data_IF_700632899518
#
_entry.id   IF_700632899518
#
_cell.length_a   1.000
_cell.length_b   1.000
_cell.length_c   1.000
_cell.angle_alpha   90.00
_cell.angle_beta   90.00
_cell.angle_gamma   90.00
#
_symmetry.space_group_name_H-M   'P 1'
#
loop_
_entity.id
_entity.type
_entity.pdbx_description
1 polymer ?
#
# COMPACT_ATOMS: atom_id res chain seq x y z
N UNK A 1 2.15 -16.35 -20.39
CA UNK A 1 2.49 -15.03 -20.04
C UNK A 1 3.09 -14.33 -18.70
N UNK A 2 3.61 -13.59 -18.42
CA UNK A 2 4.17 -13.23 -17.11
C UNK A 2 3.25 -12.57 -16.52
N UNK A 3 3.06 -12.75 -14.83
CA UNK A 3 2.18 -12.34 -14.08
C UNK A 3 2.48 -10.95 -14.12
N UNK A 4 0.93 -10.35 -14.16
CA UNK A 4 1.25 -8.67 -13.76
C UNK A 4 1.50 -8.36 -12.75
N UNK A 5 2.33 -7.32 -12.42
CA UNK A 5 2.48 -6.64 -10.87
C UNK A 5 2.09 -5.50 -10.47
N UNK A 6 0.93 -5.60 -9.02
CA UNK A 6 0.46 -4.42 -9.04
C UNK A 6 0.89 -3.78 -7.32
N UNK A 7 1.54 -2.56 -6.89
CA UNK A 7 2.15 -1.95 -5.76
C UNK A 7 0.50 -1.71 -5.01
N UNK A 8 0.09 -1.71 -3.75
CA UNK A 8 -0.61 -1.04 -3.46
C UNK A 8 -0.08 -0.55 -2.10
N UNK A 9 -0.23 0.53 -1.98
CA UNK A 9 0.41 1.58 -0.70
C UNK A 9 -1.20 2.11 -0.29
N UNK A 10 -0.87 1.54 1.21
CA UNK A 10 -1.59 1.56 2.00
C UNK A 10 -2.49 -0.06 2.52
N UNK A 11 -1.42 -1.08 2.21
CA UNK A 11 -1.68 -2.39 2.32
C UNK A 11 -2.42 -3.00 3.15
N UNK A 12 -2.06 -2.20 4.46
CA UNK A 12 -2.86 -2.58 5.46
C UNK A 12 -3.92 -2.09 6.29
N UNK A 13 -4.40 -0.95 5.34
CA UNK A 13 -5.75 -0.03 5.99
C UNK A 13 -6.76 -1.03 5.02
N UNK A 14 -8.22 -0.26 5.38
CA UNK A 14 -9.55 -1.44 4.89
C UNK A 14 -8.98 -1.70 3.74
N UNK A 15 -9.24 -0.36 2.77
CA UNK A 15 -9.56 -0.84 1.10
C UNK A 15 -8.46 -1.52 0.46
N UNK A 16 -7.41 -0.86 1.09
CA UNK A 16 -5.77 -1.49 1.06
C UNK A 16 -5.88 -2.92 0.98
N UNK A 17 -6.19 -3.73 1.67
CA UNK A 17 -6.15 -4.95 2.45
C UNK A 17 -6.78 -5.74 1.08
N UNK A 18 -7.81 -5.36 1.03
CA UNK A 18 -9.45 -5.93 0.29
C UNK A 18 -8.91 -5.86 -1.03
N UNK A 19 -8.35 -5.16 -1.54
CA UNK A 19 -7.40 -4.97 -3.06
C UNK A 19 -6.28 -6.18 -2.81
N UNK A 20 -5.31 -6.36 -2.28
CA UNK A 20 -4.58 -7.35 -1.91
C UNK A 20 -5.21 -8.53 -2.43
N UNK A 21 -5.91 -8.85 -1.67
CA UNK A 21 -6.73 -9.86 -1.76
C UNK A 21 -7.23 -10.57 -2.75
N UNK A 22 -7.69 -9.36 -3.47
CA UNK A 22 -8.39 -9.54 -4.74
C UNK A 22 -7.96 -9.72 -5.82
N UNK A 23 -6.37 -8.86 -5.77
CA UNK A 23 -5.18 -9.20 -7.19
C UNK A 23 -4.48 -10.39 -6.75
N UNK A 24 -4.45 -10.94 -5.61
CA UNK A 24 -3.82 -11.99 -5.37
C UNK A 24 -4.91 -13.14 -6.15
N UNK A 25 -6.13 -13.35 -5.61
CA UNK A 25 -7.03 -13.94 -6.26
C UNK A 25 -7.41 -14.15 -7.83
N UNK A 26 -6.91 -12.81 -8.45
CA UNK A 26 -6.91 -12.85 -9.90
C UNK A 26 -5.48 -13.33 -10.42
N UNK A 27 -4.26 -13.69 -9.80
CA UNK A 27 -2.89 -14.35 -10.11
C UNK A 27 -2.46 -13.05 -10.30
N UNK A 28 -2.22 -11.93 -9.55
CA UNK A 28 -1.08 -10.94 -9.84
C UNK A 28 -0.04 -11.41 -8.65
N UNK A 29 0.89 -10.73 -8.97
CA UNK A 29 1.91 -10.10 -7.90
C UNK A 29 1.78 -9.09 -7.38
N UNK A 30 1.61 -9.03 -5.79
CA UNK A 30 1.69 -7.87 -5.10
C UNK A 30 2.14 -7.64 -4.29
N UNK A 31 2.63 -6.19 -4.38
CA UNK A 31 3.40 -5.67 -3.36
C UNK A 31 2.48 -4.83 -2.47
N UNK A 32 2.69 -5.06 -1.24
CA UNK A 32 1.96 -4.40 0.05
C UNK A 32 3.23 -3.25 0.15
N UNK A 33 2.64 -2.35 0.93
CA UNK A 33 3.32 -0.79 1.27
C UNK A 33 2.71 -0.19 2.41
N UNK A 34 3.04 -0.26 3.79
CA UNK A 34 2.18 0.46 4.26
C UNK A 34 3.19 0.48 5.77
N UNK A 35 2.87 1.90 6.26
CA UNK A 35 4.03 2.50 7.58
C UNK A 35 3.29 1.77 8.97
N UNK A 36 2.42 1.42 9.17
CA UNK A 36 0.98 1.14 10.21
C UNK A 36 0.72 2.37 11.23
N UNK A 37 0.79 3.43 10.10
CA UNK A 37 0.09 4.72 10.65
C UNK A 37 -1.49 4.27 11.49
N UNK A 38 -2.12 4.12 10.85
CA UNK A 38 -3.78 4.12 10.50
C UNK A 38 -4.06 2.56 10.24
N UNK A 39 -3.08 1.82 9.42
CA UNK A 39 -3.09 0.56 9.14
C UNK A 39 -3.04 -0.54 10.29
N UNK A 40 -2.94 -1.68 10.02
CA UNK A 40 -3.28 -2.93 11.23
C UNK A 40 -2.81 -4.08 10.06
N UNK A 41 -1.54 -5.03 10.80
CA UNK A 41 -1.07 -5.97 10.49
C UNK A 41 -2.14 -7.43 10.44
N UNK A 42 -2.93 -7.00 11.37
CA UNK A 42 -4.20 -8.27 10.94
C UNK A 42 -5.10 -8.48 9.87
N UNK A 43 -4.74 -7.13 8.86
CA UNK A 43 -5.45 -7.11 8.01
C UNK A 43 -5.03 -7.63 6.81
N UNK A 44 -3.71 -7.88 6.86
CA UNK A 44 -2.80 -8.87 5.98
C UNK A 44 -1.28 -9.86 6.25
N UNK A 45 -1.81 -10.40 7.60
CA UNK A 45 -1.34 -11.58 8.37
C UNK A 45 -1.32 -12.80 7.13
N UNK A 46 -2.39 -12.93 7.12
CA UNK A 46 -2.75 -14.30 6.00
C UNK A 46 -2.33 -14.37 5.03
N UNK A 47 -2.00 -13.16 4.53
CA UNK A 47 -1.54 -13.23 2.82
C UNK A 47 0.05 -13.38 3.00
N UNK A 48 0.73 -13.41 3.97
CA UNK A 48 2.37 -13.28 4.24
C UNK A 48 2.60 -15.24 3.72
N UNK A 49 1.53 -15.73 3.81
CA UNK A 49 1.62 -17.34 3.52
C UNK A 49 1.95 -17.06 1.52
N UNK A 50 1.18 -16.52 1.31
CA UNK A 50 1.08 -16.34 -0.04
C UNK A 50 2.35 -15.99 -1.15
N UNK A 51 3.33 -17.22 -1.95
CA UNK A 51 4.11 -16.71 -2.72
C UNK A 51 4.15 -15.67 -3.53
N UNK A 52 2.89 -15.05 -4.08
CA UNK A 52 3.12 -13.38 -4.75
C UNK A 52 2.40 -12.85 -4.03
N UNK A 53 2.48 -12.40 -2.51
CA UNK A 53 2.70 -11.57 -1.92
C UNK A 53 3.92 -11.21 -1.25
N UNK A 54 3.90 -9.65 -0.92
CA UNK A 54 5.56 -9.12 -0.94
C UNK A 54 5.15 -7.69 0.18
N UNK A 55 5.54 -7.62 1.48
CA UNK A 55 5.02 -6.83 2.29
C UNK A 55 6.25 -6.12 2.37
N UNK A 56 6.03 -4.39 2.54
CA UNK A 56 7.20 -3.56 2.57
C UNK A 56 6.80 -2.64 3.61
N UNK A 57 6.91 -2.18 5.32
CA UNK A 57 6.25 -1.50 6.10
C UNK A 57 7.55 -0.38 5.68
N UNK A 58 6.62 0.60 5.02
CA UNK A 58 7.18 1.89 4.42
C UNK A 58 6.68 2.78 4.52
N UNK A 59 7.01 3.93 5.10
CA UNK A 59 6.36 5.37 4.91
C UNK A 59 6.54 6.12 3.10
N UNK A 60 5.49 5.58 2.32
CA UNK A 60 5.77 6.41 0.94
C UNK A 60 6.26 7.84 0.75
N UNK A 61 6.27 8.99 1.71
CA UNK A 61 6.78 10.06 1.82
C UNK A 61 8.12 10.47 1.86
N UNK A 62 8.84 8.92 1.96
CA UNK A 62 10.03 8.52 1.83
C UNK A 62 10.54 7.90 0.32
N UNK A 63 11.49 8.11 -0.34
CA UNK A 63 11.93 7.68 -1.55
C UNK A 63 11.40 5.93 -1.68
N UNK A 64 10.58 5.56 -2.47
CA UNK A 64 10.32 4.73 -2.65
C UNK A 64 11.27 3.74 -3.99
N UNK A 65 11.50 2.69 -3.59
CA UNK A 65 12.51 1.87 -4.66
C UNK A 65 11.33 0.48 -4.94
N UNK A 66 11.28 0.40 -5.84
CA UNK A 66 10.39 -1.24 -6.50
C UNK A 66 11.13 -1.84 -7.38
N UNK A 67 11.98 -2.89 -7.64
CA UNK A 67 12.67 -4.04 -8.25
C UNK A 67 11.96 -4.56 -9.40
N UNK A 68 12.57 -4.01 -10.79
CA UNK A 68 11.60 -4.89 -11.89
C UNK A 68 10.26 -3.55 -12.48
N UNK A 69 9.64 -4.36 -13.33
CA UNK A 69 8.68 -3.62 -14.03
C UNK A 69 7.35 -3.51 -12.94
N UNK A 70 6.34 -2.71 -13.10
CA UNK A 70 5.06 -2.49 -12.32
C UNK A 70 4.04 -2.75 -13.87
N UNK A 71 2.92 -2.59 -13.52
CA UNK A 71 2.00 -3.20 -14.79
C UNK A 71 0.98 -1.84 -13.75
N UNK A 72 0.88 -1.95 -12.18
CA UNK A 72 -0.07 -0.58 -11.69
C UNK A 72 0.30 -0.61 -10.43
N UNK A 73 -0.10 0.62 -10.28
CA UNK A 73 0.09 1.34 -8.55
C UNK A 73 -1.57 1.80 -8.68
N UNK A 74 -1.71 1.30 -7.14
CA UNK A 74 -2.77 1.82 -6.01
C UNK A 74 -2.36 2.09 -5.07
N UNK A 75 -2.91 3.59 -5.24
CA UNK A 75 -2.50 4.64 -3.94
C UNK A 75 -3.88 5.08 -2.94
N UNK A 76 -3.91 4.03 -1.75
CA UNK A 76 -4.85 4.40 -0.71
C UNK A 76 -4.28 5.02 0.77
N UNK A 77 -2.86 4.70 0.88
CA UNK A 77 -2.30 5.46 1.97
C UNK A 77 -2.64 6.89 2.53
N UNK A 78 -3.48 6.76 3.46
CA UNK A 78 -3.80 8.09 4.24
C UNK A 78 -4.15 7.86 5.21
N UNK A 79 -4.09 8.74 6.20
CA UNK A 79 -5.04 8.97 7.18
C UNK A 79 -6.59 9.94 6.97
N UNK A 80 -7.30 8.69 6.83
CA UNK A 80 -8.08 9.48 5.52
C UNK A 80 -9.59 9.89 6.64
N UNK A 81 -9.93 9.59 7.81
CA UNK A 81 -11.22 9.94 8.72
C UNK A 81 -10.58 11.66 8.99
N UNK A 82 -11.79 12.34 8.86
CA UNK A 82 -11.75 13.57 9.74
C UNK A 82 -11.03 14.06 10.84
N UNK A 83 -11.60 13.16 12.00
CA UNK A 83 -10.52 12.70 13.21
C UNK A 83 -9.09 13.17 12.80
N UNK A 84 -8.70 12.00 12.03
CA UNK A 84 -7.08 11.97 11.48
C UNK A 84 -6.72 13.24 11.00
N UNK A 85 -7.43 13.91 10.15
CA UNK A 85 -7.05 14.89 9.31
C UNK A 85 -6.62 16.23 10.41
N UNK A 86 -7.39 16.16 11.29
CA UNK A 86 -7.03 16.88 12.32
C UNK A 86 -5.92 16.88 13.38
N UNK A 87 -5.97 15.14 13.77
CA UNK A 87 -4.55 15.05 14.45
C UNK A 87 -3.60 14.54 13.75
N UNK A 88 -3.54 14.62 12.60
CA UNK A 88 -2.23 14.58 11.53
C UNK A 88 -2.25 15.21 10.67
N UNK A 89 -2.42 16.39 10.28
CA UNK A 89 -2.39 17.39 9.08
C UNK A 89 -1.03 17.29 8.42
N UNK A 90 0.16 17.31 8.96
CA UNK A 90 1.37 17.34 8.20
C UNK A 90 1.76 16.05 7.36
N UNK A 91 1.09 15.04 8.09
CA UNK A 91 1.12 13.43 7.51
C UNK A 91 0.08 13.10 6.27
N UNK A 92 -0.87 13.64 6.62
CA UNK A 92 -2.17 13.99 5.12
C UNK A 92 -1.32 14.81 4.87
N UNK A 93 -1.28 16.20 4.54
CA UNK A 93 -0.67 16.38 3.49
C UNK A 93 0.46 15.87 2.57
N UNK A 94 1.85 15.45 3.43
CA UNK A 94 2.81 15.16 3.09
C UNK A 94 2.69 13.47 2.47
N UNK A 95 1.27 12.73 3.07
CA UNK A 95 1.06 11.50 1.87
C UNK A 95 0.59 11.73 0.62
N UNK A 96 -0.15 12.69 0.68
CA UNK A 96 -1.24 13.39 -0.63
C UNK A 96 0.06 14.00 -1.33
N UNK A 97 0.65 14.53 -1.00
CA UNK A 97 2.03 15.11 -1.98
C UNK A 97 2.83 14.21 -2.48
N UNK A 98 3.81 14.09 -1.47
CA UNK A 98 4.85 14.08 -1.58
C UNK A 98 5.22 12.46 -1.57
N UNK A 99 4.03 11.74 -0.63
CA UNK A 99 3.62 10.44 -1.27
C UNK A 99 3.32 10.11 -2.67
N UNK A 100 2.00 10.56 -3.00
CA UNK A 100 1.67 10.47 -4.70
C UNK A 100 3.12 10.76 -5.46
N UNK A 101 3.95 11.82 -4.85
CA UNK A 101 4.89 12.11 -6.03
C UNK A 101 6.09 11.22 -6.24
N UNK A 102 6.32 9.75 -4.95
CA UNK A 102 7.11 9.36 -4.67
C UNK A 102 6.66 8.28 -5.48
N UNK A 103 5.36 7.70 -5.76
CA UNK A 103 4.80 6.45 -6.23
C UNK A 103 4.63 6.45 -8.01
N UNK A 104 4.60 7.96 -8.52
CA UNK A 104 4.44 7.89 -9.87
C UNK A 104 6.29 8.33 -10.52
#
# INVERSE_FOLDING_TARGET
MAKKRVLVAGAAGFIGSHLCDRFLAEGYQVIGMDNLLTGDLANIEHLFKEKDFEYYHHDITKFVHVPGKLDYIMHFASPASPIDYLQMPIQTLKVGAHGTHNLL
#
